data_IF_799308148343
#
_entry.id   IF_799308148343
#
_cell.length_a   1.000
_cell.length_b   1.000
_cell.length_c   1.000
_cell.angle_alpha   90.00
_cell.angle_beta   90.00
_cell.angle_gamma   90.00
#
_symmetry.space_group_name_H-M   'P 1'
#
loop_
_entity.id
_entity.type
_entity.pdbx_description
1 polymer ?
#
# COMPACT_ATOMS: atom_id res chain seq x y z
N UNK A 1 18.14 -0.12 6.01
CA UNK A 1 18.96 -1.28 5.72
C UNK A 1 18.43 -1.90 6.38
N UNK A 2 17.31 -2.89 6.95
CA UNK A 2 17.01 -3.92 7.69
C UNK A 2 17.36 -5.23 7.30
N UNK A 3 18.62 -5.47 7.43
CA UNK A 3 19.04 -6.75 6.63
C UNK A 3 18.93 -8.01 7.59
N UNK A 4 17.81 -8.87 6.93
CA UNK A 4 17.76 -10.29 7.33
C UNK A 4 18.08 -11.33 6.35
N UNK A 5 19.65 -11.33 5.56
CA UNK A 5 19.82 -12.95 5.54
C UNK A 5 19.62 -13.14 3.77
N UNK A 6 20.54 -13.08 2.75
CA UNK A 6 20.91 -13.57 1.59
C UNK A 6 19.96 -13.46 0.57
N UNK A 7 19.06 -12.69 1.08
CA UNK A 7 17.97 -12.45 -0.20
C UNK A 7 17.42 -11.23 0.56
N UNK A 8 18.28 -10.19 -0.44
CA UNK A 8 18.47 -8.65 -0.25
C UNK A 8 16.84 -8.51 -1.22
N UNK A 9 15.69 -8.40 -0.73
CA UNK A 9 14.77 -7.54 -1.56
C UNK A 9 14.46 -6.62 -1.75
N UNK A 10 15.07 -5.82 -2.69
CA UNK A 10 15.19 -4.46 -2.96
C UNK A 10 13.62 -3.87 -3.27
N UNK A 11 13.26 -3.23 -1.81
CA UNK A 11 11.76 -2.70 -2.16
C UNK A 11 11.54 -1.42 -3.11
N UNK A 12 12.98 -1.02 -4.23
CA UNK A 12 12.77 -0.52 -5.00
C UNK A 12 11.67 -1.13 -6.25
N UNK A 13 10.93 -1.58 -6.01
CA UNK A 13 9.97 -2.77 -6.87
C UNK A 13 9.74 -1.78 -8.40
N UNK A 14 9.90 -0.59 -8.41
CA UNK A 14 9.78 0.39 -9.79
C UNK A 14 10.48 0.50 -10.35
N UNK A 15 12.08 0.13 -10.03
CA UNK A 15 13.28 0.55 -10.89
C UNK A 15 13.02 0.40 -12.12
N UNK A 16 14.12 0.88 -13.37
CA UNK A 16 13.59 1.14 -14.80
C UNK A 16 14.56 -0.13 -15.03
N UNK A 17 15.63 -0.49 -14.51
CA UNK A 17 16.68 -1.93 -14.81
C UNK A 17 15.74 -2.93 -14.77
N UNK A 18 15.18 -2.93 -12.92
CA UNK A 18 15.15 -4.44 -12.95
C UNK A 18 13.78 -4.49 -12.23
N UNK A 19 12.37 -3.66 -13.37
CA UNK A 19 11.16 -3.51 -11.90
C UNK A 19 10.75 -5.38 -11.90
N UNK A 20 10.18 -5.64 -10.89
CA UNK A 20 9.71 -5.84 -9.97
C UNK A 20 8.18 -6.32 -9.67
N UNK A 21 7.58 -7.22 -9.42
CA UNK A 21 6.08 -7.01 -8.84
C UNK A 21 6.74 -8.24 -7.72
N UNK A 22 5.78 -7.28 -6.61
CA UNK A 22 5.74 -7.99 -5.14
C UNK A 22 4.08 -8.38 -5.10
N UNK A 23 4.24 -9.68 -4.70
CA UNK A 23 2.64 -9.60 -4.43
C UNK A 23 3.16 -10.58 -2.89
N UNK A 24 2.24 -10.08 -2.05
CA UNK A 24 1.65 -9.94 -0.22
C UNK A 24 0.72 -10.79 -0.24
N UNK A 25 0.33 -11.88 0.21
CA UNK A 25 -0.19 -13.21 0.70
C UNK A 25 -0.57 -13.01 2.06
N UNK A 26 -1.56 -12.84 2.40
CA UNK A 26 -1.82 -12.59 4.43
C UNK A 26 -2.05 -14.69 4.66
N UNK A 27 -1.58 -14.97 5.73
CA UNK A 27 -1.80 -16.43 6.13
C UNK A 27 -3.36 -16.71 7.44
N UNK A 28 -4.41 -16.72 6.93
CA UNK A 28 -5.84 -16.44 7.58
C UNK A 28 -5.72 -16.74 9.55
N UNK A 29 -4.97 -17.49 9.70
CA UNK A 29 -4.66 -18.54 10.77
C UNK A 29 -3.68 -17.22 12.04
N UNK A 30 -3.51 -16.31 11.21
CA UNK A 30 -2.29 -15.04 12.02
C UNK A 30 -2.27 -13.93 11.47
N UNK A 31 -3.71 -13.70 10.83
CA UNK A 31 -3.87 -12.74 9.93
C UNK A 31 -3.08 -11.49 11.27
N UNK A 32 -3.77 -11.16 12.73
CA UNK A 32 -3.82 -9.88 13.84
C UNK A 32 -2.24 -9.87 13.61
N UNK A 33 -1.35 -10.94 13.62
CA UNK A 33 -0.02 -10.76 13.74
C UNK A 33 0.51 -10.59 12.36
N UNK A 34 0.26 -10.88 11.45
CA UNK A 34 1.21 -10.32 9.82
C UNK A 34 0.78 -9.06 9.40
N UNK A 35 -0.90 -8.61 9.87
CA UNK A 35 -1.37 -7.08 9.49
C UNK A 35 -0.56 -6.30 9.40
N UNK A 36 0.31 -6.06 11.26
CA UNK A 36 0.79 -4.81 11.01
C UNK A 36 2.55 -5.35 10.29
N UNK A 37 2.81 -6.12 10.07
CA UNK A 37 4.02 -6.60 9.20
C UNK A 37 3.83 -5.88 7.80
N UNK A 38 2.60 -6.53 7.17
CA UNK A 38 2.37 -6.12 6.18
C UNK A 38 2.30 -4.50 5.24
N UNK A 39 1.54 -4.24 6.41
CA UNK A 39 1.23 -2.66 6.71
C UNK A 39 2.37 -1.60 6.28
N UNK A 40 3.78 -2.20 7.13
CA UNK A 40 4.85 -1.30 7.47
C UNK A 40 5.38 -1.81 5.86
N UNK A 41 5.65 -3.18 5.42
CA UNK A 41 6.37 -3.39 4.07
C UNK A 41 5.41 -2.76 2.89
N UNK A 42 4.26 -2.53 3.12
CA UNK A 42 3.28 -1.77 1.70
C UNK A 42 3.92 -0.39 1.74
N UNK A 43 4.15 0.16 3.59
CA UNK A 43 3.73 1.53 3.46
C UNK A 43 5.96 2.10 2.85
N UNK A 44 6.89 1.47 3.66
CA UNK A 44 7.96 1.47 3.11
C UNK A 44 8.23 1.17 1.39
N UNK A 45 7.19 0.16 0.49
CA UNK A 45 7.52 0.17 -0.80
C UNK A 45 6.93 1.49 -1.44
N UNK A 46 5.79 2.07 -1.08
CA UNK A 46 5.22 3.45 -1.57
C UNK A 46 6.34 4.47 -1.04
N UNK A 47 7.03 4.71 0.01
CA UNK A 47 8.03 5.45 -0.08
C UNK A 47 9.12 5.41 -1.29
N UNK A 48 9.64 4.14 -1.58
CA UNK A 48 10.50 3.94 -1.77
C UNK A 48 10.43 3.95 -3.44
N UNK A 49 9.11 3.70 -4.34
CA UNK A 49 8.53 4.03 -5.56
C UNK A 49 8.52 5.39 -5.42
N UNK A 50 8.02 6.04 -4.89
CA UNK A 50 8.18 7.81 -4.72
C UNK A 50 9.58 8.39 -5.30
N UNK A 51 10.27 8.20 -6.64
CA UNK A 51 11.60 9.14 -7.20
C UNK A 51 10.93 9.02 -8.66
N UNK A 52 11.76 9.95 -9.12
CA UNK A 52 11.74 10.44 -10.58
C UNK A 52 12.72 9.15 -11.64
N UNK A 53 12.01 9.38 -12.56
CA UNK A 53 13.00 7.89 -13.39
C UNK A 53 12.65 6.79 -12.91
N UNK A 54 11.36 6.56 -12.43
CA UNK A 54 10.83 5.24 -12.56
C UNK A 54 9.64 4.60 -13.55
N UNK A 55 9.27 3.61 -13.01
CA UNK A 55 8.92 2.81 -14.16
C UNK A 55 7.15 2.84 -13.54
N UNK A 56 6.06 3.25 -14.61
CA UNK A 56 4.82 3.35 -14.36
C UNK A 56 4.33 1.93 -13.65
N UNK A 57 3.61 2.17 -12.76
CA UNK A 57 3.28 0.57 -11.21
C UNK A 57 1.80 1.02 -10.89
N UNK A 58 1.52 -0.01 -10.28
CA UNK A 58 0.13 0.11 -9.48
C UNK A 58 0.65 -0.46 -8.39
N UNK A 59 -0.44 -0.33 -7.25
CA UNK A 59 -0.46 -0.73 -5.98
C UNK A 59 -2.00 -1.29 -5.66
N UNK A 60 -2.27 -2.79 -5.93
CA UNK A 60 -3.37 -3.21 -5.42
C UNK A 60 -3.49 -3.83 -4.48
N UNK A 61 -5.00 -3.57 -3.64
CA UNK A 61 -5.19 -3.65 -2.27
C UNK A 61 -6.66 -4.37 -2.39
N UNK A 62 -6.23 -5.80 -2.35
CA UNK A 62 -7.83 -6.48 -1.78
C UNK A 62 -8.79 -6.29 -0.26
N UNK A 63 -8.07 -6.16 0.70
CA UNK A 63 -8.99 -5.72 2.11
C UNK A 63 -8.15 -4.43 2.52
N UNK A 64 -8.83 -3.60 1.76
CA UNK A 64 -8.09 -2.15 2.11
C UNK A 64 -8.06 -2.24 4.14
N UNK A 65 -9.15 -2.36 4.71
CA UNK A 65 -9.62 -2.40 6.06
C UNK A 65 -8.42 -3.10 6.83
N UNK A 66 -8.22 -4.03 6.42
CA UNK A 66 -6.70 -4.99 7.23
C UNK A 66 -5.52 -4.73 7.61
N UNK A 67 -5.49 -3.64 6.79
CA UNK A 67 -4.22 -2.76 6.72
C UNK A 67 -3.85 -1.68 7.50
N UNK A 68 -2.44 -0.77 8.03
CA UNK A 68 -2.62 0.47 8.45
C UNK A 68 -1.88 0.82 7.57
N UNK A 69 -2.44 2.28 6.38
CA UNK A 69 -1.19 2.80 5.64
C UNK A 69 -1.51 4.16 6.44
N UNK A 70 -0.17 5.07 6.89
CA UNK A 70 -0.25 5.65 7.39
C UNK A 70 -0.34 6.92 6.60
N UNK A 71 -1.16 7.85 6.55
CA UNK A 71 -1.71 8.93 5.24
C UNK A 71 -2.60 8.76 4.15
N UNK A 72 -3.32 7.49 4.58
CA UNK A 72 -3.84 6.60 3.27
C UNK A 72 -4.40 7.87 2.72
N UNK A 73 -5.38 9.02 2.84
CA UNK A 73 -5.78 10.02 2.38
C UNK A 73 -4.98 10.65 1.45
N UNK A 74 -3.81 10.44 1.56
CA UNK A 74 -2.97 11.33 0.69
C UNK A 74 -1.99 10.48 -0.58
N UNK A 75 -1.85 8.83 0.44
CA UNK A 75 -1.42 8.08 -0.88
C UNK A 75 -1.89 8.02 -2.31
N UNK A 76 -2.71 8.15 -2.46
CA UNK A 76 -3.35 8.60 -3.69
C UNK A 76 -3.31 9.23 -4.55
N UNK A 77 -3.14 10.63 -3.76
CA UNK A 77 -2.90 11.81 -4.95
C UNK A 77 -1.40 11.75 -4.91
N UNK A 78 -0.51 11.61 -3.91
CA UNK A 78 1.33 11.60 -4.05
C UNK A 78 1.79 10.26 -5.39
N UNK A 79 0.94 9.25 -5.19
CA UNK A 79 1.22 7.94 -5.95
C UNK A 79 0.62 8.58 -7.31
N UNK A 80 -0.42 9.33 -7.54
CA UNK A 80 -0.66 9.40 -8.99
C UNK A 80 0.54 10.30 -9.62
N UNK A 81 1.25 11.21 -8.55
CA UNK A 81 1.95 12.05 -8.95
C UNK A 81 3.30 11.95 -9.65
N UNK A 82 3.54 10.49 -9.01
CA UNK A 82 5.25 9.43 -9.24
C UNK A 82 4.53 8.26 -10.38
N UNK A 83 3.22 8.41 -11.27
CA UNK A 83 2.64 7.58 -12.40
C UNK A 83 2.51 6.41 -11.61
N UNK A 84 1.92 6.33 -10.65
CA UNK A 84 1.57 4.92 -9.66
C UNK A 84 0.06 5.18 -9.32
N UNK A 85 -0.59 3.98 -10.00
CA UNK A 85 -2.54 3.67 -10.10
C UNK A 85 -2.08 3.07 -8.46
N UNK A 86 -3.43 3.43 -7.45
CA UNK A 86 -3.44 2.94 -6.63
C UNK A 86 -4.91 1.95 -6.35
N UNK A 87 -5.77 0.80 -6.68
CA UNK A 87 -6.55 0.34 -6.44
C UNK A 87 -6.74 -0.14 -5.05
N UNK A 88 -7.64 0.37 -4.31
CA UNK A 88 -8.10 -0.30 -3.10
C UNK A 88 -9.24 -1.14 -2.87
N UNK A 89 -9.83 -2.53 -2.51
CA UNK A 89 -11.14 -2.91 -2.66
C UNK A 89 -11.53 -2.83 -1.24
N UNK A 90 -12.53 -2.50 -0.64
CA UNK A 90 -13.49 -2.51 0.00
C UNK A 90 -14.65 -3.03 0.63
N UNK A 91 -15.06 -3.78 1.30
CA UNK A 91 -16.17 -4.64 1.68
C UNK A 91 -17.73 -4.16 2.20
N UNK A 92 -17.09 -2.66 2.97
CA UNK A 92 -18.21 -1.98 3.42
C UNK A 92 -17.36 -0.92 3.89
N UNK A 93 -18.13 0.22 4.17
CA UNK A 93 -17.72 1.36 4.55
C UNK A 93 -17.50 1.45 6.32
N UNK A 94 -17.93 0.64 6.99
CA UNK A 94 -18.06 0.36 8.17
C UNK A 94 -17.02 0.09 8.93
N UNK A 95 -16.05 -0.94 8.21
CA UNK A 95 -14.69 -1.10 8.09
C UNK A 95 -13.51 -0.36 7.98
N UNK A 96 -13.88 1.01 6.90
CA UNK A 96 -13.30 2.03 6.50
C UNK A 96 -13.02 2.79 7.87
N UNK A 97 -14.39 3.01 8.40
CA UNK A 97 -14.50 3.82 9.38
C UNK A 97 -14.07 3.26 10.70
N UNK A 98 -14.06 2.01 11.04
CA UNK A 98 -13.39 1.46 11.91
C UNK A 98 -11.88 1.38 11.98
N UNK A 99 -11.46 1.55 10.91
CA UNK A 99 -9.93 0.87 10.65
C UNK A 99 -9.38 2.44 10.50
N UNK A 100 -9.64 3.34 9.82
CA UNK A 100 -9.31 4.77 9.48
C UNK A 100 -9.92 5.59 10.02
N UNK A 101 -11.00 5.85 11.06
CA UNK A 101 -11.84 6.48 11.35
C UNK A 101 -12.54 7.54 10.89
N UNK A 102 -13.37 8.32 10.75
CA UNK A 102 -14.22 9.58 10.14
C UNK A 102 -13.25 10.43 9.26
N UNK A 103 -12.03 10.51 9.13
CA UNK A 103 -10.83 11.39 8.54
C UNK A 103 -11.25 10.86 6.80
N UNK A 104 -11.24 9.85 6.63
CA UNK A 104 -11.32 9.31 5.34
C UNK A 104 -13.36 9.11 4.15
N UNK A 105 -13.78 9.48 5.21
CA UNK A 105 -14.99 9.78 4.27
C UNK A 105 -15.03 11.01 4.26
N UNK A 106 -14.46 11.71 3.25
CA UNK A 106 -15.32 13.19 2.42
C UNK A 106 -16.16 12.52 1.59
N UNK A 107 -17.37 12.39 2.02
CA UNK A 107 -18.45 12.37 0.98
C UNK A 107 -18.72 12.79 0.03
N UNK A 108 -17.93 11.99 -1.27
CA UNK A 108 -18.94 11.95 -2.80
C UNK A 108 -20.27 11.90 -2.68
N UNK A 109 -20.41 13.21 -2.32
CA UNK A 109 -21.99 13.74 -2.62
C UNK A 109 -22.09 13.82 -4.42
N UNK A 110 -22.51 12.77 -4.85
CA UNK A 110 -22.87 12.78 -5.99
C UNK A 110 -23.97 13.62 -5.98
N UNK A 111 -23.79 14.64 -7.56
CA UNK A 111 -25.01 15.80 -7.75
C UNK A 111 -26.42 14.88 -7.80
#
# INVERSE_FOLDING_TARGET
MLGIGKNEIDLTINDNITPTILCIGNFPPAKSAFSPVISLLITICFKSMYGHNRTKSFVAIDELPTLYIPGLSEVPATARKYGISTISCIQSNAQLEDTYGNIVLKRYKVP
#
